data_IF_880211630606
#
_entry.id   IF_880211630606
#
_cell.length_a   1.000
_cell.length_b   1.000
_cell.length_c   1.000
_cell.angle_alpha   90.00
_cell.angle_beta   90.00
_cell.angle_gamma   90.00
#
_symmetry.space_group_name_H-M   'P 1'
#
loop_
_entity.id
_entity.type
_entity.pdbx_description
1 polymer ?
#
# COMPACT_ATOMS: atom_id res chain seq x y z
N UNK A 1 -0.46 2.81 19.95
CA UNK A 1 0.76 3.39 19.05
C UNK A 1 2.11 2.36 19.90
N UNK A 2 2.70 1.91 19.08
CA UNK A 2 4.35 0.78 19.76
C UNK A 2 5.13 2.68 19.93
N UNK A 3 5.97 2.36 21.03
CA UNK A 3 6.85 2.97 21.62
C UNK A 3 7.48 3.18 20.67
N UNK A 4 8.47 4.24 20.27
CA UNK A 4 9.83 4.66 19.62
C UNK A 4 9.22 4.56 18.24
N UNK A 5 7.73 4.48 17.83
CA UNK A 5 7.16 4.49 16.25
C UNK A 5 7.02 5.64 15.90
N UNK A 6 6.83 6.38 14.33
CA UNK A 6 5.78 7.20 13.77
C UNK A 6 5.22 6.13 13.37
N UNK A 7 3.91 7.04 12.70
CA UNK A 7 2.72 6.17 11.91
C UNK A 7 3.29 5.43 10.64
N UNK A 8 4.51 6.13 9.87
CA UNK A 8 5.43 5.43 9.12
C UNK A 8 5.62 4.62 9.00
N UNK A 9 6.98 4.60 10.55
CA UNK A 9 7.57 3.64 11.09
C UNK A 9 7.23 2.29 11.46
N UNK A 10 6.01 2.28 12.05
CA UNK A 10 5.01 1.88 12.47
C UNK A 10 4.68 0.55 11.19
N UNK A 11 4.25 1.22 10.12
CA UNK A 11 3.65 0.91 8.89
C UNK A 11 4.48 -0.06 8.64
N UNK A 12 6.00 -0.09 8.19
CA UNK A 12 7.31 -0.58 7.44
C UNK A 12 7.21 -1.59 8.49
N UNK A 13 7.48 -1.78 10.42
CA UNK A 13 7.95 -2.59 10.91
C UNK A 13 6.85 -3.65 10.92
N UNK A 14 5.70 -3.27 11.26
CA UNK A 14 4.44 -4.19 10.80
C UNK A 14 4.43 -5.06 9.99
N UNK A 15 4.70 -4.70 8.28
CA UNK A 15 4.51 -5.55 7.31
C UNK A 15 6.07 -6.73 7.51
N UNK A 16 6.82 -5.95 8.55
CA UNK A 16 8.30 -7.30 8.29
C UNK A 16 8.05 -8.28 9.53
N UNK A 17 7.21 -7.68 10.77
CA UNK A 17 6.93 -8.43 11.70
C UNK A 17 5.90 -9.72 10.74
N UNK A 18 4.92 -9.51 10.30
CA UNK A 18 4.41 -10.36 9.14
C UNK A 18 5.20 -11.07 8.39
N UNK A 19 5.87 -10.56 7.70
CA UNK A 19 7.25 -10.92 6.93
C UNK A 19 7.52 -12.30 7.08
N UNK A 20 8.30 -11.95 8.53
CA UNK A 20 8.92 -12.95 9.60
C UNK A 20 8.23 -14.20 10.11
N UNK A 21 7.05 -13.91 10.30
CA UNK A 21 5.74 -15.04 11.00
C UNK A 21 5.45 -15.31 9.61
N UNK A 22 5.38 -15.60 8.16
CA UNK A 22 5.27 -16.00 6.88
C UNK A 22 6.29 -16.87 6.86
N UNK A 23 7.53 -16.69 6.60
CA UNK A 23 9.33 -17.09 6.54
C UNK A 23 8.82 -18.60 7.72
N UNK A 24 8.57 -17.64 9.03
CA UNK A 24 8.65 -19.28 10.03
C UNK A 24 8.01 -20.36 9.21
N UNK A 25 6.63 -20.08 9.00
CA UNK A 25 5.31 -20.88 8.57
C UNK A 25 6.02 -21.69 7.54
N UNK A 26 6.59 -20.64 6.43
CA UNK A 26 7.04 -21.10 4.86
C UNK A 26 8.50 -21.47 4.60
N UNK A 27 9.24 -21.88 5.82
CA UNK A 27 10.59 -21.92 5.73
C UNK A 27 11.36 -22.38 4.66
N UNK A 28 11.28 -22.84 3.31
CA UNK A 28 11.46 -23.60 2.41
C UNK A 28 11.34 -22.94 0.96
N UNK A 29 9.99 -21.88 0.63
CA UNK A 29 9.85 -21.12 -0.36
C UNK A 29 11.27 -20.47 -1.19
N UNK A 30 12.48 -20.41 -0.19
CA UNK A 30 13.44 -19.99 -1.31
C UNK A 30 13.84 -18.60 -0.81
N UNK A 31 13.99 -17.82 -2.41
CA UNK A 31 14.19 -16.78 -2.38
C UNK A 31 12.60 -16.13 -2.73
N UNK A 32 12.12 -15.22 -2.46
CA UNK A 32 10.36 -15.00 -2.71
C UNK A 32 10.26 -13.24 -2.51
N UNK A 33 9.41 -12.37 -2.78
CA UNK A 33 9.14 -11.17 -2.99
C UNK A 33 7.43 -10.98 -2.45
N UNK A 34 7.44 -9.85 -2.30
CA UNK A 34 6.04 -9.60 -1.84
C UNK A 34 4.87 -9.89 -2.49
N UNK A 35 4.68 -9.75 -3.94
CA UNK A 35 3.66 -10.43 -4.19
C UNK A 35 3.60 -11.90 -4.73
N UNK A 36 4.78 -13.04 -3.85
CA UNK A 36 4.59 -14.05 -3.85
C UNK A 36 3.86 -14.90 -2.22
N UNK A 37 3.84 -13.48 -1.84
CA UNK A 37 3.54 -14.20 -0.12
C UNK A 37 1.91 -14.06 -0.35
N UNK A 38 1.16 -14.90 0.99
CA UNK A 38 -0.22 -14.81 1.15
C UNK A 38 -0.52 -13.67 1.74
N UNK A 39 -1.22 -12.86 1.00
CA UNK A 39 -1.60 -11.46 1.48
C UNK A 39 -2.42 -11.62 2.25
N UNK A 40 -3.55 -12.46 3.06
CA UNK A 40 -4.48 -12.46 3.74
C UNK A 40 -3.22 -12.56 4.72
N UNK A 41 -2.78 -13.44 4.70
CA UNK A 41 -1.75 -14.44 6.30
C UNK A 41 -1.16 -12.83 6.87
N UNK A 42 -0.27 -11.92 5.99
CA UNK A 42 0.59 -11.04 6.23
C UNK A 42 -0.36 -9.96 6.19
N UNK A 43 -1.46 -9.54 6.04
CA UNK A 43 -2.71 -8.81 6.34
C UNK A 43 -3.26 -8.81 7.79
N UNK A 44 -3.53 -10.57 8.40
CA UNK A 44 -4.59 -10.62 9.06
C UNK A 44 -3.54 -10.33 10.62
N UNK A 45 -1.73 -10.02 10.27
CA UNK A 45 -0.57 -9.96 10.80
C UNK A 45 -0.77 -8.54 11.29
N UNK A 46 -0.64 -7.32 10.44
CA UNK A 46 -0.41 -6.75 10.06
C UNK A 46 -1.45 -5.08 10.35
N UNK A 47 -2.77 -5.80 10.29
CA UNK A 47 -3.70 -4.55 9.55
C UNK A 47 -4.06 -4.17 11.56
N UNK A 48 -3.83 -4.59 12.01
CA UNK A 48 -4.39 -3.69 13.78
C UNK A 48 -3.44 -2.83 13.65
N UNK A 49 -1.88 -2.68 12.84
CA UNK A 49 -1.40 -1.05 13.10
C UNK A 49 -1.18 -0.25 12.38
N UNK A 50 -2.66 -0.54 11.25
CA UNK A 50 -2.23 -0.13 9.70
C UNK A 50 -3.81 1.01 10.02
N UNK A 51 -4.56 0.65 11.09
CA UNK A 51 -6.02 1.23 11.44
C UNK A 51 -5.88 3.14 11.03
N UNK A 52 -6.84 3.71 10.43
CA UNK A 52 -7.96 3.00 9.63
C UNK A 52 -7.73 2.53 8.61
N UNK A 53 -7.90 1.27 7.88
CA UNK A 53 -7.96 0.81 6.56
C UNK A 53 -9.06 1.35 5.78
N UNK A 54 -9.53 2.13 4.98
CA UNK A 54 -10.24 2.69 3.88
C UNK A 54 -9.98 2.36 2.67
N UNK A 55 -11.59 1.67 1.88
CA UNK A 55 -11.36 1.71 0.30
C UNK A 55 -12.33 2.74 0.29
N UNK A 56 -12.18 3.60 -0.92
CA UNK A 56 -13.21 4.51 -1.10
C UNK A 56 -13.28 4.99 -2.76
N UNK A 57 -14.03 4.76 -3.38
CA UNK A 57 -14.48 5.54 -4.61
C UNK A 57 -14.74 6.72 -5.17
N UNK A 58 -14.13 7.25 -5.74
CA UNK A 58 -13.74 8.75 -5.99
C UNK A 58 -13.98 9.07 -7.37
N UNK A 59 -14.72 9.96 -8.05
CA UNK A 59 -14.74 11.15 -9.57
C UNK A 59 -13.75 11.14 -9.72
N UNK A 60 -12.60 11.26 -9.37
CA UNK A 60 -11.55 11.93 -9.48
C UNK A 60 -10.89 11.02 -10.56
N UNK A 61 -10.12 12.17 -11.83
CA UNK A 61 -9.82 12.19 -13.11
C UNK A 61 -9.03 13.07 -13.11
N UNK A 62 -7.42 11.90 -13.71
CA UNK A 62 -6.07 13.31 -14.15
C UNK A 62 -6.68 14.70 -14.40
N UNK A 63 -7.75 14.68 -15.65
CA UNK A 63 -7.81 16.03 -16.35
C UNK A 63 -8.50 16.85 -15.27
N UNK A 64 -8.88 16.49 -14.41
CA UNK A 64 -9.59 17.25 -13.25
C UNK A 64 -11.61 17.75 -14.01
N UNK A 65 -11.35 16.90 -14.87
CA UNK A 65 -12.70 17.66 -15.75
C UNK A 65 -12.62 18.78 -16.38
N UNK A 66 -11.00 19.09 -16.69
CA UNK A 66 -10.90 20.24 -17.20
C UNK A 66 -11.25 19.54 -18.87
N UNK A 67 -12.01 20.34 -19.73
CA UNK A 67 -12.04 20.21 -21.07
C UNK A 67 -10.68 20.58 -21.99
N UNK A 68 -10.77 20.02 -23.06
CA UNK A 68 -9.49 19.87 -24.07
C UNK A 68 -9.02 21.43 -23.68
N UNK A 69 -7.54 21.90 -24.16
CA UNK A 69 -7.03 22.87 -24.43
C UNK A 69 -7.64 23.07 -25.85
N UNK A 70 -8.53 24.42 -26.07
CA UNK A 70 -8.94 24.62 -27.15
C UNK A 70 -7.76 25.81 -27.75
N UNK A 71 -7.28 25.97 -28.82
CA UNK A 71 -6.21 26.79 -28.77
C UNK A 71 -6.99 27.94 -30.26
N UNK A 72 -7.89 28.54 -30.44
CA UNK A 72 -8.86 28.75 -31.25
C UNK A 72 -7.74 30.10 -31.95
N UNK A 73 -6.68 30.51 -31.94
CA UNK A 73 -5.18 31.33 -32.27
C UNK A 73 -3.95 31.30 -32.44
N UNK A 74 -4.25 30.30 -32.69
CA UNK A 74 -2.36 30.75 -32.93
C UNK A 74 -2.33 31.17 -34.31
N UNK A 75 -1.51 32.23 -34.08
CA UNK A 75 -1.52 33.13 -35.08
C UNK A 75 0.17 33.00 -35.52
N UNK A 76 0.42 32.44 -37.05
CA UNK A 76 1.49 32.60 -37.33
C UNK A 76 2.07 34.18 -37.68
#
# INVERSE_FOLDING_TARGET
MAKYNSATSLQVVSSIIAGMAWAEANPREGLVESEQLDWEFIYDIAEQYWQPIVAQETDWKPDGGRGPLIFDRFRA
#
